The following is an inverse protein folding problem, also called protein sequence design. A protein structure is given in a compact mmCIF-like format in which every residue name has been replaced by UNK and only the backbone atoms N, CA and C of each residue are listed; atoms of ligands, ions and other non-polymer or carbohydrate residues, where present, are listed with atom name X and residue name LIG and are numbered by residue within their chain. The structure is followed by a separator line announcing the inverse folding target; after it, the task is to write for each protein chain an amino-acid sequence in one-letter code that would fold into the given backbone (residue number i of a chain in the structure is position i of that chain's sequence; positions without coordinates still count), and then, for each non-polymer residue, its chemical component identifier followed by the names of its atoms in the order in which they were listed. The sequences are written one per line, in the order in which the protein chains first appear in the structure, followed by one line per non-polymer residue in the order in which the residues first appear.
data_IF_384797535670
#
_entry.id   IF_384797535670
#
_cell.length_a   1.000
_cell.length_b   1.000
_cell.length_c   1.000
_cell.angle_alpha   90.00
_cell.angle_beta   90.00
_cell.angle_gamma   90.00
#
_symmetry.space_group_name_H-M   'P 1'
#
loop_
_entity.id
_entity.type
_entity.pdbx_description
1 polymer ?
#
# COMPACT_ATOMS: atom_id res chain seq x y z
N UNK A 1 8.67 9.96 -8.49
CA UNK A 1 7.81 8.47 -8.58
C UNK A 1 6.48 8.69 -9.04
N UNK A 2 6.19 7.60 -10.07
CA UNK A 2 4.84 7.78 -11.05
C UNK A 2 4.13 6.43 -9.98
N UNK A 3 3.23 6.66 -10.01
CA UNK A 3 2.03 5.74 -9.03
C UNK A 3 0.97 5.32 -10.29
N UNK A 4 1.01 4.05 -10.26
CA UNK A 4 0.04 2.82 -10.88
C UNK A 4 -0.50 2.01 -10.73
N UNK A 5 -1.63 2.03 -10.37
CA UNK A 5 -2.57 1.08 -10.00
C UNK A 5 -2.85 0.50 -10.85
N UNK A 6 -3.18 -1.01 -10.31
CA UNK A 6 -3.77 -1.82 -11.63
C UNK A 6 -5.68 -2.35 -10.97
N UNK A 7 -6.45 -2.37 -12.12
CA UNK A 7 -7.82 -1.95 -11.55
C UNK A 7 -8.56 -3.01 -10.74
N UNK A 8 -7.94 -4.00 -10.06
CA UNK A 8 -8.06 -4.21 -8.50
C UNK A 8 -7.90 -3.39 -7.33
N UNK A 9 -6.42 -2.92 -7.76
CA UNK A 9 -5.73 -2.44 -6.89
C UNK A 9 -6.68 -1.05 -6.67
N UNK A 10 -7.26 -0.35 -7.59
CA UNK A 10 -8.03 0.67 -7.76
C UNK A 10 -9.46 0.81 -7.13
N UNK A 11 -10.08 -0.18 -7.38
CA UNK A 11 -11.50 -0.84 -6.54
C UNK A 11 -11.12 -0.99 -5.47
N UNK A 12 -10.13 -1.26 -4.97
CA UNK A 12 -10.03 -1.50 -3.50
C UNK A 12 -9.74 -0.32 -2.74
N UNK A 13 -9.15 1.01 -3.25
CA UNK A 13 -8.65 2.35 -3.28
C UNK A 13 -9.84 2.92 -2.69
N UNK A 14 -11.14 2.57 -3.81
CA UNK A 14 -11.92 3.16 -3.97
C UNK A 14 -13.36 2.78 -2.79
N UNK A 15 -12.60 1.28 -2.34
CA UNK A 15 -13.61 0.64 -1.53
C UNK A 15 -13.84 1.14 -0.08
N UNK A 16 -12.31 1.48 0.17
CA UNK A 16 -11.79 1.87 1.43
C UNK A 16 -12.42 3.49 1.34
N UNK A 17 -12.29 4.31 0.49
CA UNK A 17 -12.63 5.33 0.49
C UNK A 17 -14.27 5.78 0.96
N UNK A 18 -14.93 4.64 0.57
CA UNK A 18 -16.64 4.61 0.19
C UNK A 18 -17.17 4.13 1.94
N UNK A 19 -15.97 2.93 2.62
CA UNK A 19 -16.38 2.27 4.11
C UNK A 19 -15.90 2.41 5.11
N UNK A 20 -14.40 2.73 4.86
CA UNK A 20 -13.39 2.97 6.28
C UNK A 20 -12.46 3.96 6.00
N UNK A 21 -13.19 5.50 6.94
CA UNK A 21 -12.19 6.60 6.06
C UNK A 21 -11.22 6.51 7.18
N UNK A 22 -10.87 5.87 8.15
CA UNK A 22 -10.18 5.66 8.50
C UNK A 22 -8.60 5.11 8.04
N UNK A 23 -9.19 3.88 7.40
CA UNK A 23 -8.37 2.84 6.86
C UNK A 23 -7.38 3.46 5.43
N UNK A 24 -8.63 4.40 4.77
CA UNK A 24 -8.71 4.90 3.46
C UNK A 24 -7.17 5.90 3.84
N UNK A 25 -7.25 6.96 4.65
CA UNK A 25 -6.39 7.54 5.11
C UNK A 25 -4.56 7.11 6.04
N UNK A 26 -4.79 6.28 6.09
CA UNK A 26 -3.85 5.33 6.30
C UNK A 26 -3.50 5.07 5.09
N UNK A 27 -3.61 4.36 4.43
CA UNK A 27 -3.45 4.24 2.87
C UNK A 27 -2.82 5.00 1.96
N UNK A 28 -3.42 6.65 1.85
CA UNK A 28 -3.04 7.57 1.36
C UNK A 28 -1.60 7.74 2.22
N UNK A 29 -1.66 8.56 3.64
CA UNK A 29 -0.13 8.29 4.39
C UNK A 29 1.08 7.53 3.81
N UNK A 30 0.51 5.98 3.72
CA UNK A 30 1.40 4.93 3.17
C UNK A 30 1.79 5.67 2.03
N UNK A 31 1.27 5.39 0.89
CA UNK A 31 1.22 6.19 -0.41
C UNK A 31 2.54 7.34 -0.77
N UNK A 32 1.91 8.27 -0.22
CA UNK A 32 3.07 9.23 0.75
C UNK A 32 4.33 9.44 0.58
N UNK A 33 4.20 8.23 1.76
CA UNK A 33 5.46 7.81 2.40
C UNK A 33 6.63 7.08 1.05
N UNK A 34 6.08 6.07 0.71
CA UNK A 34 6.47 5.31 -0.78
C UNK A 34 7.58 5.73 -1.14
N UNK A 35 6.78 6.91 -1.94
CA UNK A 35 7.38 8.30 -3.26
C UNK A 35 8.64 8.59 -2.26
N UNK A 36 8.94 8.91 -1.39
CA UNK A 36 10.29 9.34 -1.29
C UNK A 36 11.00 7.85 -0.68
N UNK A 37 10.52 6.84 0.15
CA UNK A 37 10.61 6.11 1.18
C UNK A 37 10.62 4.71 0.92
N UNK A 38 10.50 4.59 -0.75
CA UNK A 38 10.55 3.30 -1.65
C UNK A 38 10.52 1.94 -0.31
N UNK A 39 12.05 1.40 0.06
CA UNK A 39 12.34 0.09 0.90
C UNK A 39 12.23 0.78 2.33
N UNK A 40 11.97 1.43 2.75
CA UNK A 40 11.94 1.85 4.34
C UNK A 40 10.94 2.72 5.07
N UNK A 41 10.41 2.71 5.62
CA UNK A 41 10.05 3.90 6.49
C UNK A 41 8.46 3.09 7.05
N UNK A 42 7.44 4.02 6.92
CA UNK A 42 6.20 3.15 8.47
C UNK A 42 5.47 2.19 7.28
N UNK A 43 5.01 1.84 8.07
CA UNK A 43 4.30 0.23 7.64
C UNK A 43 4.83 -0.76 7.77
N UNK A 44 5.98 -0.85 8.33
CA UNK A 44 7.13 -2.23 8.24
C UNK A 44 6.92 -2.75 7.05
N UNK A 45 7.87 -1.79 5.99
CA UNK A 45 8.26 -2.71 4.61
C UNK A 45 9.08 -3.95 4.68
N UNK A 46 8.57 -4.71 3.56
CA UNK A 46 8.84 -6.23 3.64
C UNK A 46 8.80 -6.65 2.09
N UNK A 47 10.20 -7.26 1.99
CA UNK A 47 10.53 -7.48 0.76
C UNK A 47 10.21 -8.88 0.21
N UNK A 48 9.44 -8.96 -1.25
CA UNK A 48 8.18 -10.12 -1.00
C UNK A 48 8.94 -11.30 -2.20
N UNK A 49 8.54 -12.34 -1.77
CA UNK A 49 9.57 -13.38 -2.67
C UNK A 49 8.47 -14.48 -3.64
N UNK A 50 9.37 -15.31 -4.16
CA UNK A 50 8.32 -16.37 -5.13
C UNK A 50 8.19 -15.46 -6.33
N UNK A 51 7.05 -15.24 -6.84
CA UNK A 51 6.47 -14.92 -7.55
C UNK A 51 6.37 -13.51 -7.89
N UNK A 52 6.49 -12.78 -6.47
CA UNK A 52 6.47 -11.43 -6.44
C UNK A 52 7.64 -11.17 -5.82
N UNK A 53 9.18 -11.62 -6.62
CA UNK A 53 10.62 -10.90 -5.73
C UNK A 53 10.28 -9.65 -6.75
N UNK A 54 10.90 -8.85 -6.16
CA UNK A 54 10.92 -7.48 -6.73
C UNK A 54 10.24 -6.86 -6.53
N UNK A 55 8.86 -7.23 -5.77
CA UNK A 55 7.82 -6.31 -5.15
C UNK A 55 8.04 -6.31 -3.21
N UNK A 56 7.82 -5.17 -3.14
CA UNK A 56 7.83 -4.53 -1.41
C UNK A 56 6.17 -4.53 -0.69
N UNK A 57 5.77 -5.22 0.09
CA UNK A 57 4.82 -4.63 1.09
C UNK A 57 4.56 -3.95 2.07
N UNK A 58 3.57 -2.99 2.54
CA UNK A 58 4.13 -2.18 3.73
C UNK A 58 2.15 -2.81 4.36
N UNK A 59 2.34 -2.48 5.65
CA UNK A 59 1.28 -3.17 6.66
C UNK A 59 -0.13 -1.54 6.72
N UNK A 60 -1.12 -1.72 6.10
CA UNK A 60 -2.08 -0.81 6.38
C UNK A 60 -2.75 -1.16 7.58
N UNK A 61 -3.30 -2.46 7.78
CA UNK A 61 -4.09 -2.72 8.93
C UNK A 61 -2.77 -4.71 9.69
N UNK A 62 -3.56 -5.11 10.53
CA UNK A 62 -3.47 -6.55 11.35
C UNK A 62 -3.95 -7.20 10.11
N UNK A 63 -4.61 -7.09 9.50
CA UNK A 63 -4.91 -8.12 8.43
C UNK A 63 -4.80 -7.64 6.66
N UNK A 64 -4.67 -6.75 6.47
CA UNK A 64 -4.26 -6.11 4.90
C UNK A 64 -3.10 -5.10 4.87
N UNK A 65 -2.23 -5.30 3.70
CA UNK A 65 -1.27 -4.69 3.22
C UNK A 65 -1.32 -3.96 2.10
N UNK A 66 -0.38 -3.09 1.67
CA UNK A 66 0.02 -3.09 0.53
C UNK A 66 0.83 -3.40 -0.16
N UNK A 67 1.26 -3.60 -1.76
CA UNK A 67 1.91 -4.36 -2.13
C UNK A 67 2.53 -3.11 -3.58
#
# INVERSE_FOLDING_TARGET
MKILFTPDAWADYLWWQAHDRATFKRVNKLIDDITPNGYEGIGKPEALRQNLAGFWSRRITSEHRIV
#
